data_IF_726232411107
#
_entry.id   IF_726232411107
#
_cell.length_a   1.000
_cell.length_b   1.000
_cell.length_c   1.000
_cell.angle_alpha   90.00
_cell.angle_beta   90.00
_cell.angle_gamma   90.00
#
_symmetry.space_group_name_H-M   'P 1'
#
loop_
_entity.id
_entity.type
_entity.pdbx_description
1 polymer ?
#
# COMPACT_ATOMS: atom_id res chain seq x y z
N UNK A 1 -3.38 30.92 -17.06
CA UNK A 1 -4.51 30.20 -16.80
C UNK A 1 -5.76 31.32 -17.57
N UNK A 2 -5.83 30.36 -19.03
CA UNK A 2 -7.53 30.97 -19.09
C UNK A 2 -8.64 30.84 -18.35
N UNK A 3 -9.59 31.96 -17.38
CA UNK A 3 -10.18 31.29 -16.56
C UNK A 3 -11.50 31.41 -17.67
N UNK A 4 -12.50 29.62 -17.32
CA UNK A 4 -13.10 29.24 -18.43
C UNK A 4 -14.58 30.25 -17.80
N UNK A 5 -15.30 30.95 -18.40
CA UNK A 5 -16.45 31.86 -17.94
C UNK A 5 -17.82 30.88 -17.72
N UNK A 6 -17.46 29.32 -18.13
CA UNK A 6 -18.39 28.39 -18.21
C UNK A 6 -17.88 26.79 -17.95
N UNK A 7 -18.95 25.62 -18.06
CA UNK A 7 -18.10 24.51 -17.62
C UNK A 7 -17.77 24.10 -18.74
N UNK A 8 -16.55 23.18 -18.92
CA UNK A 8 -16.44 21.88 -20.17
C UNK A 8 -18.03 21.15 -20.66
N UNK A 9 -18.19 21.02 -21.90
CA UNK A 9 -18.91 19.96 -22.28
C UNK A 9 -18.44 18.48 -22.26
N UNK A 10 -19.21 17.31 -21.49
CA UNK A 10 -19.30 16.54 -21.42
C UNK A 10 -17.52 15.66 -22.42
N UNK A 11 -18.40 15.79 -23.70
CA UNK A 11 -17.34 14.98 -24.71
C UNK A 11 -15.94 15.59 -24.39
N UNK A 12 -15.96 16.72 -23.77
CA UNK A 12 -14.26 17.36 -23.55
C UNK A 12 -14.00 16.80 -22.40
N UNK A 13 -14.49 16.21 -21.54
CA UNK A 13 -14.06 16.10 -20.00
C UNK A 13 -14.52 14.42 -20.47
N UNK A 14 -14.96 13.54 -21.53
CA UNK A 14 -14.32 12.28 -21.94
C UNK A 14 -12.78 11.88 -22.49
N UNK A 15 -13.18 13.16 -23.48
CA UNK A 15 -11.49 13.20 -24.50
C UNK A 15 -10.29 13.01 -23.03
N UNK A 16 -10.66 14.26 -22.15
CA UNK A 16 -9.64 14.35 -20.93
C UNK A 16 -9.49 13.46 -20.35
N UNK A 17 -10.15 12.37 -19.96
CA UNK A 17 -10.21 11.05 -19.10
C UNK A 17 -9.54 10.06 -19.85
N UNK A 18 -9.44 10.17 -21.07
CA UNK A 18 -8.78 8.85 -22.04
C UNK A 18 -7.44 8.96 -22.58
N UNK A 19 -7.19 10.55 -22.74
CA UNK A 19 -6.03 11.06 -23.15
C UNK A 19 -4.92 12.22 -22.71
N UNK A 20 -5.75 12.30 -21.15
CA UNK A 20 -5.08 13.15 -20.46
C UNK A 20 -5.19 14.68 -21.11
N UNK A 21 -5.69 14.74 -22.21
CA UNK A 21 -5.80 16.08 -23.35
C UNK A 21 -7.33 17.05 -23.39
N UNK A 22 -7.31 18.13 -22.91
CA UNK A 22 -6.33 19.17 -23.21
C UNK A 22 -6.12 19.80 -21.35
N UNK A 23 -4.95 19.68 -21.56
CA UNK A 23 -4.40 20.98 -20.24
C UNK A 23 -5.37 21.74 -19.64
N UNK A 24 -5.87 22.33 -20.44
CA UNK A 24 -6.86 23.40 -19.86
C UNK A 24 -8.20 22.50 -19.03
N UNK A 25 -8.27 21.68 -18.75
CA UNK A 25 -9.38 20.86 -18.19
C UNK A 25 -9.35 20.66 -16.97
N UNK A 26 -7.74 20.15 -16.80
CA UNK A 26 -7.08 20.03 -15.13
C UNK A 26 -7.02 20.75 -14.84
N UNK A 27 -6.54 22.10 -14.72
CA UNK A 27 -6.85 23.69 -14.24
C UNK A 27 -8.20 24.11 -13.23
N UNK A 28 -9.05 23.68 -14.93
CA UNK A 28 -10.65 23.75 -14.16
C UNK A 28 -11.45 22.66 -13.32
N UNK A 29 -10.73 21.41 -13.33
CA UNK A 29 -11.32 20.11 -12.35
C UNK A 29 -10.83 20.61 -11.22
N UNK A 30 -9.25 21.10 -10.85
CA UNK A 30 -9.08 21.15 -9.69
C UNK A 30 -9.70 22.77 -8.99
N UNK A 31 -10.71 23.20 -9.42
CA UNK A 31 -11.40 24.04 -8.99
C UNK A 31 -13.01 23.90 -8.65
N UNK A 32 -12.93 23.08 -9.81
CA UNK A 32 -14.97 23.20 -9.81
C UNK A 32 -15.12 21.68 -9.29
N UNK A 33 -15.77 21.76 -7.83
CA UNK A 33 -16.45 20.48 -7.84
C UNK A 33 -17.64 19.97 -8.83
N UNK A 34 -18.32 20.76 -9.39
CA UNK A 34 -19.35 20.04 -10.46
C UNK A 34 -18.84 19.42 -11.48
N UNK A 35 -17.45 20.07 -12.02
CA UNK A 35 -16.91 18.91 -13.22
C UNK A 35 -16.06 17.58 -13.01
N UNK A 36 -15.73 18.14 -11.56
CA UNK A 36 -15.23 16.85 -10.71
C UNK A 36 -15.95 15.69 -10.58
N UNK A 37 -17.24 16.24 -9.71
CA UNK A 37 -17.88 15.03 -9.82
C UNK A 37 -18.59 14.55 -10.57
N UNK A 38 -19.04 15.46 -11.95
CA UNK A 38 -18.81 14.75 -13.56
C UNK A 38 -18.34 13.51 -14.00
N UNK A 39 -16.94 14.03 -13.59
CA UNK A 39 -16.02 12.97 -13.94
C UNK A 39 -15.59 12.04 -13.41
N UNK A 40 -15.75 12.12 -11.80
CA UNK A 40 -16.11 10.79 -11.17
C UNK A 40 -17.97 9.87 -12.12
N UNK A 41 -18.28 10.36 -12.43
CA UNK A 41 -19.79 9.73 -12.84
C UNK A 41 -19.17 9.25 -14.41
N UNK A 42 -18.39 9.88 -15.21
CA UNK A 42 -17.80 9.54 -16.42
C UNK A 42 -16.66 8.21 -16.48
N UNK A 43 -16.01 8.29 -15.23
CA UNK A 43 -15.21 7.41 -14.71
C UNK A 43 -15.21 5.92 -13.92
N UNK A 44 -16.42 6.04 -13.88
CA UNK A 44 -17.24 4.66 -13.51
C UNK A 44 -16.99 3.72 -13.84
N UNK A 45 -16.26 2.39 -13.82
CA UNK A 45 -16.03 1.32 -14.16
C UNK A 45 -17.45 0.75 -15.07
N UNK A 46 -17.47 0.19 -16.09
CA UNK A 46 -18.56 -0.55 -16.85
C UNK A 46 -18.81 -1.66 -15.41
N UNK A 47 -19.36 -2.24 -14.73
CA UNK A 47 -19.40 -3.07 -14.43
C UNK A 47 -19.34 -4.14 -14.50
N UNK A 48 -18.65 -4.73 -15.79
CA UNK A 48 -18.66 -5.52 -16.04
C UNK A 48 -17.22 -5.63 -16.41
N UNK A 49 -16.38 -4.55 -16.92
CA UNK A 49 -14.62 -4.44 -16.50
C UNK A 49 -14.13 -4.63 -14.66
N UNK A 50 -15.15 -3.99 -13.75
CA UNK A 50 -15.07 -4.01 -12.31
C UNK A 50 -14.94 -5.48 -11.95
N UNK A 51 -16.01 -5.91 -12.09
CA UNK A 51 -15.86 -7.06 -11.81
C UNK A 51 -14.61 -8.59 -12.68
N UNK A 52 -14.45 -8.28 -13.69
CA UNK A 52 -12.92 -8.62 -14.50
C UNK A 52 -12.14 -8.27 -13.97
N UNK A 53 -11.78 -7.02 -13.35
CA UNK A 53 -10.32 -7.09 -12.83
C UNK A 53 -10.45 -7.30 -11.40
N UNK A 54 -11.48 -7.15 -10.58
CA UNK A 54 -11.29 -7.74 -8.86
C UNK A 54 -11.02 -9.49 -9.18
N UNK A 55 -11.77 -10.41 -10.38
CA UNK A 55 -11.15 -11.29 -10.38
C UNK A 55 -9.47 -11.82 -10.18
N UNK A 56 -9.32 -10.94 -11.32
CA UNK A 56 -7.43 -11.23 -12.06
C UNK A 56 -6.77 -10.41 -10.82
N UNK A 57 -7.21 -9.72 -10.09
CA UNK A 57 -6.30 -8.97 -9.01
C UNK A 57 -6.78 -9.41 -7.99
N UNK A 58 -7.71 -10.87 -7.60
CA UNK A 58 -7.96 -10.90 -6.60
C UNK A 58 -6.81 -11.67 -5.72
N UNK A 59 -6.37 -11.26 -4.35
CA UNK A 59 -5.48 -11.96 -3.66
C UNK A 59 -5.62 -13.54 -3.93
N UNK A 60 -4.66 -13.72 -4.06
CA UNK A 60 -4.21 -15.62 -3.88
C UNK A 60 -4.50 -16.34 -2.66
N UNK A 61 -5.47 -17.27 -2.90
CA UNK A 61 -6.10 -17.93 -1.98
C UNK A 61 -5.33 -18.43 -0.82
N UNK A 62 -3.99 -18.79 -0.66
CA UNK A 62 -2.95 -19.03 0.29
C UNK A 62 -2.10 -18.02 0.79
N UNK A 63 -2.55 -16.59 0.32
CA UNK A 63 -1.91 -15.62 0.78
C UNK A 63 -2.03 -15.68 2.36
N UNK A 64 -2.80 -15.65 2.81
CA UNK A 64 -3.10 -15.66 4.43
C UNK A 64 -2.59 -16.76 5.00
N UNK A 65 -2.17 -18.03 4.87
CA UNK A 65 -1.53 -19.24 5.17
C UNK A 65 -0.37 -19.06 4.83
N UNK A 66 0.35 -18.64 4.23
CA UNK A 66 1.58 -18.14 3.85
C UNK A 66 1.94 -16.80 4.39
N UNK A 67 1.63 -16.01 5.34
CA UNK A 67 1.87 -14.84 5.65
C UNK A 67 1.73 -15.69 6.92
N UNK A 68 1.13 -16.39 7.48
CA UNK A 68 1.31 -16.67 8.84
C UNK A 68 2.26 -17.53 9.08
N UNK A 69 2.39 -18.56 7.71
CA UNK A 69 3.23 -19.41 7.95
C UNK A 69 5.24 -18.68 7.92
N UNK A 70 4.98 -17.71 7.11
CA UNK A 70 6.25 -16.49 7.21
C UNK A 70 6.21 -16.10 8.83
N UNK A 71 5.32 -15.76 9.36
CA UNK A 71 5.48 -14.92 10.86
C UNK A 71 5.79 -16.13 11.56
N UNK A 72 5.24 -17.12 11.94
CA UNK A 72 5.63 -18.34 12.86
C UNK A 72 6.84 -18.65 12.56
N UNK A 73 7.22 -18.78 11.35
CA UNK A 73 9.34 -19.38 11.16
C UNK A 73 9.94 -17.84 11.93
N UNK A 74 9.57 -16.59 11.78
CA UNK A 74 10.35 -15.60 11.89
C UNK A 74 10.36 -15.62 13.46
N UNK A 75 8.92 -15.81 14.33
CA UNK A 75 9.07 -15.27 15.77
C UNK A 75 9.54 -16.67 16.03
N UNK A 76 9.66 -18.32 15.55
CA UNK A 76 10.23 -19.40 15.96
C UNK A 76 12.08 -18.76 16.17
N UNK A 77 12.35 -17.92 14.87
CA UNK A 77 14.03 -17.87 14.85
C UNK A 77 14.56 -17.09 15.62
N UNK A 78 13.42 -16.28 16.08
CA UNK A 78 13.93 -14.96 17.16
C UNK A 78 13.84 -15.57 18.89
N UNK A 79 12.46 -16.83 18.83
CA UNK A 79 13.43 -17.75 20.15
C UNK A 79 14.23 -18.57 20.48
N UNK A 80 14.71 -19.06 18.99
CA UNK A 80 16.08 -19.93 19.37
C UNK A 80 16.99 -18.87 19.76
N UNK A 81 17.24 -17.72 18.59
CA UNK A 81 18.53 -16.59 19.08
C UNK A 81 18.48 -16.42 19.92
N UNK A 82 17.52 -16.07 20.99
CA UNK A 82 17.11 -15.63 22.52
C UNK A 82 17.72 -16.53 23.28
N UNK A 83 17.11 -17.96 22.99
CA UNK A 83 17.32 -18.80 23.54
C UNK A 83 18.92 -18.91 23.73
N UNK A 84 20.00 -19.39 22.45
CA UNK A 84 21.23 -19.65 22.57
C UNK A 84 22.07 -18.22 22.78
N UNK A 85 21.68 -16.82 22.63
CA UNK A 85 22.08 -15.94 23.20
C UNK A 85 21.86 -15.96 25.35
N UNK A 86 20.95 -16.30 25.34
CA UNK A 86 20.75 -16.73 26.88
C UNK A 86 21.60 -17.93 27.69
N UNK A 87 22.02 -18.75 26.69
CA UNK A 87 22.78 -19.81 26.95
C UNK A 87 24.54 -19.41 27.09
N UNK A 88 24.92 -18.13 26.10
CA UNK A 88 26.46 -18.15 26.11
C UNK A 88 26.54 -17.13 27.26
N UNK A 89 25.33 -16.18 27.69
CA UNK A 89 25.50 -14.68 28.29
C UNK A 89 25.84 -15.75 29.84
N UNK A 90 24.49 -16.74 30.29
CA UNK A 90 25.15 -17.02 31.60
C UNK A 90 26.64 -17.65 32.22
N UNK A 91 27.19 -18.28 31.05
CA UNK A 91 28.81 -19.00 31.49
C UNK A 91 29.55 -17.48 31.44
N UNK A 92 29.12 -16.96 30.92
CA UNK A 92 30.00 -15.35 30.58
C UNK A 92 29.99 -14.69 31.88
N UNK A 93 28.83 -14.03 32.30
CA UNK A 93 28.57 -13.79 33.76
C UNK A 93 28.94 -14.35 35.07
N UNK A 94 28.95 -16.18 34.65
CA UNK A 94 29.36 -16.35 35.89
C UNK A 94 30.89 -16.54 36.08
N UNK A 95 31.65 -16.53 35.04
CA UNK A 95 33.11 -16.79 34.40
C UNK A 95 33.67 -14.83 35.38
N UNK A 96 32.83 -14.19 34.83
CA UNK A 96 32.57 -12.55 34.89
C UNK A 96 33.43 -12.30 36.79
N UNK A 97 31.81 -12.98 37.32
CA UNK A 97 31.54 -12.66 38.40
C UNK A 97 33.24 -13.47 39.51
N UNK A 98 33.62 -14.65 39.01
CA UNK A 98 34.43 -15.33 39.43
C UNK A 98 35.59 -14.47 39.69
N UNK A 99 36.24 -13.96 38.47
CA UNK A 99 37.15 -13.67 37.99
C UNK A 99 37.52 -11.74 38.96
N UNK A 100 36.20 -11.30 39.49
CA UNK A 100 36.17 -10.55 39.89
C UNK A 100 36.20 -10.38 41.33
N UNK A 101 36.20 -11.92 41.66
CA UNK A 101 36.48 -11.92 43.50
C UNK A 101 38.05 -12.13 43.87
N UNK A 102 38.96 -11.90 43.13
CA UNK A 102 40.25 -12.33 42.79
C UNK A 102 41.11 -10.51 42.98
N UNK A 103 40.78 -9.85 43.28
CA UNK A 103 40.97 -8.38 43.63
C UNK A 103 40.54 -7.99 45.05
#
# INVERSE_FOLDING_TARGET
MRRWIGHPQNRRLAEWLETGLPADVDAHIMTCNRCAARIEDLAEPEPVLARALSAVLAPPTDLVPRLHHGIDGKLRNRADLQFLAGLLVLPADAARLLLTEDE
#
